data_IF_775330209855
#
_entry.id   IF_775330209855
#
_cell.length_a   1.000
_cell.length_b   1.000
_cell.length_c   1.000
_cell.angle_alpha   90.00
_cell.angle_beta   90.00
_cell.angle_gamma   90.00
#
_symmetry.space_group_name_H-M   'P 1'
#
loop_
_entity.id
_entity.type
_entity.pdbx_description
1 polymer ?
#
# COMPACT_ATOMS: atom_id res chain seq x y z
N UNK A 1 25.66 -10.07 6.60
CA UNK A 1 25.36 -9.17 7.58
C UNK A 1 24.04 -10.31 8.50
N UNK A 2 24.14 -9.65 9.83
CA UNK A 2 23.22 -10.71 10.63
C UNK A 2 21.47 -10.53 10.14
N UNK A 3 20.85 -10.86 10.93
CA UNK A 3 19.22 -10.35 10.67
C UNK A 3 19.20 -8.93 11.43
N UNK A 4 20.31 -8.85 12.37
CA UNK A 4 19.45 -7.28 13.09
C UNK A 4 21.19 -6.36 12.60
N UNK A 5 21.13 -5.38 12.22
CA UNK A 5 22.25 -4.76 11.85
C UNK A 5 21.52 -2.94 12.23
N UNK A 6 22.90 -2.70 12.73
CA UNK A 6 22.90 -1.18 13.48
C UNK A 6 22.82 -0.21 12.37
N UNK A 7 21.36 0.80 12.03
CA UNK A 7 21.48 2.09 11.65
C UNK A 7 22.64 3.17 11.45
N UNK A 8 22.94 3.72 10.49
CA UNK A 8 24.13 4.93 10.87
C UNK A 8 23.26 5.47 12.03
N UNK A 9 22.33 6.02 11.75
CA UNK A 9 21.08 6.87 13.25
C UNK A 9 20.88 5.73 14.26
N UNK A 10 20.26 6.31 15.48
CA UNK A 10 19.97 5.25 16.54
C UNK A 10 18.70 4.69 16.28
N UNK A 11 19.26 3.64 15.92
CA UNK A 11 18.24 2.54 15.37
C UNK A 11 18.92 1.20 14.47
N UNK A 12 18.04 0.11 14.27
CA UNK A 12 18.09 -0.73 13.27
C UNK A 12 17.46 -1.41 12.26
N UNK A 13 17.91 -1.96 11.02
CA UNK A 13 18.11 -2.81 10.27
C UNK A 13 17.29 -4.18 10.30
N UNK A 14 16.39 -4.55 9.96
CA UNK A 14 16.08 -5.85 10.40
C UNK A 14 15.94 -6.62 8.62
N UNK A 15 16.75 -7.64 8.53
CA UNK A 15 16.86 -8.95 7.43
C UNK A 15 16.17 -9.78 7.50
N UNK A 16 15.88 -10.62 8.32
CA UNK A 16 16.11 -12.00 8.45
C UNK A 16 14.42 -12.24 8.66
N UNK A 17 13.83 -12.90 8.20
CA UNK A 17 12.32 -13.08 7.32
C UNK A 17 11.96 -13.72 9.45
N UNK A 18 12.32 -14.71 9.82
CA UNK A 18 11.92 -14.91 11.53
C UNK A 18 12.09 -13.90 12.32
N UNK A 19 13.01 -12.72 12.17
CA UNK A 19 13.27 -11.67 12.90
C UNK A 19 12.04 -10.59 12.29
N UNK A 20 11.66 -10.46 10.99
CA UNK A 20 11.03 -9.40 10.42
C UNK A 20 9.45 -9.60 10.84
N UNK A 21 9.32 -10.85 11.00
CA UNK A 21 7.93 -11.21 11.18
C UNK A 21 7.73 -11.00 12.73
N UNK A 22 8.60 -11.50 14.03
CA UNK A 22 8.53 -11.46 15.05
C UNK A 22 8.37 -10.03 15.30
N UNK A 23 9.00 -8.81 14.59
CA UNK A 23 8.80 -7.83 14.92
C UNK A 23 7.05 -6.59 14.28
N UNK A 24 6.79 -7.66 13.09
CA UNK A 24 5.50 -6.92 12.65
C UNK A 24 4.28 -8.08 13.42
N UNK A 25 4.35 -9.09 14.32
CA UNK A 25 3.15 -9.61 15.11
C UNK A 25 3.20 -9.66 16.18
N UNK A 26 4.59 -8.90 16.94
CA UNK A 26 4.91 -8.66 18.44
C UNK A 26 3.95 -7.17 19.10
N UNK A 27 3.82 -8.05 20.79
CA UNK A 27 2.93 -6.77 20.99
C UNK A 27 3.85 -5.81 21.59
N UNK A 28 4.60 -5.73 21.45
CA UNK A 28 6.19 -5.15 22.18
C UNK A 28 6.99 -4.17 21.03
N UNK A 29 6.27 -4.07 19.63
CA UNK A 29 6.49 -3.58 18.74
C UNK A 29 5.63 -2.46 18.34
N UNK A 30 5.53 -1.07 18.64
CA UNK A 30 4.73 -0.24 18.20
C UNK A 30 5.29 0.77 17.34
N UNK A 31 4.07 1.35 16.61
CA UNK A 31 4.46 2.50 15.30
C UNK A 31 4.83 3.70 16.22
N UNK A 32 5.70 4.17 15.61
CA UNK A 32 6.28 5.60 16.18
C UNK A 32 5.20 6.71 16.41
N UNK A 33 4.39 7.07 17.42
CA UNK A 33 3.34 7.44 18.26
C UNK A 33 3.46 8.95 18.39
N UNK A 34 2.94 9.70 18.59
CA UNK A 34 3.20 11.16 19.23
C UNK A 34 4.56 11.08 20.46
N UNK A 35 3.70 10.59 21.47
CA UNK A 35 4.32 10.42 22.74
C UNK A 35 6.31 10.26 22.47
N UNK A 36 6.21 9.28 21.43
CA UNK A 36 7.71 8.57 21.22
C UNK A 36 8.23 9.96 20.17
N UNK A 37 7.53 10.43 19.34
CA UNK A 37 7.95 11.81 18.82
C UNK A 37 8.61 12.95 19.50
N UNK A 38 7.59 13.24 20.55
CA UNK A 38 7.64 14.01 21.33
C UNK A 38 9.23 14.06 22.18
N UNK A 39 10.02 12.49 22.18
CA UNK A 39 11.03 12.52 23.18
C UNK A 39 12.33 12.41 21.93
N UNK A 40 12.05 12.58 20.46
CA UNK A 40 13.39 13.09 19.50
C UNK A 40 13.42 14.43 19.20
N UNK A 41 14.94 13.58 19.17
CA UNK A 41 15.69 15.44 18.86
C UNK A 41 15.48 16.02 17.71
N UNK A 42 14.85 15.35 16.64
CA UNK A 42 14.53 15.80 15.40
C UNK A 42 13.25 16.52 14.97
N UNK A 43 13.22 17.69 16.23
CA UNK A 43 11.51 18.30 16.24
C UNK A 43 11.19 18.66 14.68
N UNK A 44 11.98 19.08 13.79
CA UNK A 44 11.84 19.32 12.68
C UNK A 44 10.80 18.37 11.54
N UNK A 45 11.17 17.17 11.19
CA UNK A 45 11.19 15.93 10.98
C UNK A 45 9.71 15.68 11.44
N UNK A 46 9.31 15.54 12.96
CA UNK A 46 8.31 14.82 13.80
C UNK A 46 7.16 15.84 14.12
N UNK A 47 7.66 17.20 14.19
CA UNK A 47 6.25 18.17 14.29
C UNK A 47 6.23 18.64 12.96
N UNK A 48 6.65 18.23 11.41
CA UNK A 48 6.29 18.38 10.05
C UNK A 48 4.57 18.18 10.23
N UNK A 49 3.91 18.80 9.83
CA UNK A 49 2.52 19.04 9.46
C UNK A 49 2.30 17.62 9.34
N UNK A 50 2.38 17.65 7.76
CA UNK A 50 2.24 16.26 6.88
C UNK A 50 2.51 14.81 7.95
N UNK A 51 3.48 14.76 8.52
CA UNK A 51 4.03 13.73 9.63
C UNK A 51 3.53 13.60 11.03
N UNK A 52 2.78 14.81 11.04
CA UNK A 52 1.74 14.34 12.74
C UNK A 52 0.07 14.32 11.80
N UNK A 53 -0.01 14.87 10.63
CA UNK A 53 -1.03 14.05 10.00
C UNK A 53 -1.19 12.70 9.57
N UNK A 54 -0.02 11.89 9.56
CA UNK A 54 0.22 10.83 8.97
C UNK A 54 0.07 9.69 10.60
N UNK A 55 0.10 10.69 11.70
CA UNK A 55 1.04 9.62 12.85
C UNK A 55 -0.82 9.57 13.82
N UNK A 56 -1.52 10.23 12.76
CA UNK A 56 -3.26 10.25 13.67
C UNK A 56 -3.50 9.52 12.26
N UNK A 57 -3.38 8.64 11.62
CA UNK A 57 -4.18 7.58 10.54
C UNK A 57 -4.22 6.27 11.08
N UNK A 58 -4.88 5.76 10.67
CA UNK A 58 -4.98 4.10 11.39
C UNK A 58 -3.83 3.34 11.06
N UNK A 59 -2.84 3.41 10.41
CA UNK A 59 -1.19 2.92 10.28
C UNK A 59 -0.40 3.37 11.20
N UNK A 60 -0.57 4.24 11.74
CA UNK A 60 0.45 4.70 13.03
C UNK A 60 0.05 4.60 14.43
N UNK A 61 -1.96 4.54 14.71
CA UNK A 61 -1.44 4.10 15.79
C UNK A 61 -1.79 3.22 16.66
N UNK A 62 -0.94 3.35 17.71
CA UNK A 62 -1.43 2.11 18.60
C UNK A 62 -2.63 1.66 19.50
N UNK A 63 -2.26 0.40 20.16
CA UNK A 63 -3.46 -0.03 21.07
C UNK A 63 -3.57 1.28 22.37
N UNK A 64 -4.98 1.36 22.90
CA UNK A 64 -6.01 1.18 22.46
C UNK A 64 -7.03 1.39 21.36
N UNK A 65 -6.89 2.74 20.66
CA UNK A 65 -6.89 3.97 19.90
C UNK A 65 -6.82 3.17 18.74
N UNK A 66 -6.09 2.38 18.26
CA UNK A 66 -5.86 1.59 16.65
C UNK A 66 -6.63 0.48 16.76
N UNK A 67 -6.62 -0.30 17.91
CA UNK A 67 -8.25 -1.34 18.38
C UNK A 67 -9.77 -0.88 17.96
N UNK A 68 -9.83 0.17 18.28
CA UNK A 68 -10.92 0.92 18.35
C UNK A 68 -11.38 1.17 17.04
N UNK A 69 -10.81 2.13 16.44
CA UNK A 69 -10.72 2.63 15.19
C UNK A 69 -10.42 1.32 13.65
N UNK A 70 -9.74 0.48 14.33
CA UNK A 70 -9.47 -0.84 13.40
C UNK A 70 -11.00 -1.82 13.32
N UNK A 71 -11.89 -1.57 14.85
CA UNK A 71 -12.73 -2.55 14.93
C UNK A 71 -13.87 -1.42 14.16
N UNK A 72 -14.01 -0.39 14.55
CA UNK A 72 -15.27 0.35 13.65
C UNK A 72 -15.22 0.15 12.20
N UNK A 73 -14.66 -0.39 11.75
CA UNK A 73 -14.07 -0.46 10.11
C UNK A 73 -15.01 -1.96 9.73
N UNK A 74 -14.54 -2.92 10.78
CA UNK A 74 -15.13 -4.17 10.77
C UNK A 74 -14.12 -5.30 9.77
N UNK A 75 -14.74 -5.65 9.10
CA UNK A 75 -13.85 -6.77 8.03
C UNK A 75 -13.75 -6.25 6.74
N UNK A 76 -13.30 -4.94 6.26
CA UNK A 76 -13.95 -3.78 5.14
C UNK A 76 -14.08 -4.66 3.95
N UNK A 77 -13.03 -5.70 3.53
CA UNK A 77 -12.85 -6.36 2.27
C UNK A 77 -13.02 -8.23 2.69
N UNK A 78 -14.53 -8.09 3.47
CA UNK A 78 -14.65 -9.45 3.65
C UNK A 78 -15.08 -10.00 2.31
N UNK A 79 -15.33 -11.80 2.54
CA UNK A 79 -15.67 -12.46 1.16
C UNK A 79 -16.48 -11.65 0.53
N UNK A 80 -18.05 -11.23 1.70
CA UNK A 80 -18.97 -10.62 0.91
C UNK A 80 -18.66 -9.38 0.00
N UNK A 81 -17.94 -8.30 0.43
CA UNK A 81 -17.67 -7.15 0.05
C UNK A 81 -16.89 -7.02 -1.13
N UNK A 82 -15.84 -8.35 -1.40
CA UNK A 82 -15.02 -8.93 -2.37
C UNK A 82 -16.14 -9.45 -3.27
N UNK A 83 -17.08 -10.36 -3.45
CA UNK A 83 -18.08 -10.77 -4.09
C UNK A 83 -18.68 -9.82 -5.04
N UNK A 84 -19.24 -8.60 -3.90
CA UNK A 84 -19.86 -7.20 -4.18
C UNK A 84 -18.84 -6.50 -5.29
N UNK A 85 -17.68 -6.44 -5.32
CA UNK A 85 -16.83 -5.34 -5.38
C UNK A 85 -16.19 -5.81 -6.96
N UNK A 86 -16.36 -7.47 -7.03
CA UNK A 86 -15.21 -8.44 -8.35
C UNK A 86 -16.16 -7.34 -9.67
N UNK A 87 -17.39 -7.67 -9.89
CA UNK A 87 -18.20 -6.77 -11.23
C UNK A 87 -17.66 -5.80 -11.30
N UNK A 88 -17.45 -4.84 -10.23
CA UNK A 88 -17.07 -3.19 -10.41
C UNK A 88 -14.87 -3.18 -10.95
N UNK A 89 -14.69 -4.32 -10.22
CA UNK A 89 -13.26 -4.00 -11.00
C UNK A 89 -12.95 -4.91 -12.14
N UNK A 90 -13.90 -6.12 -12.29
CA UNK A 90 -13.97 -6.26 -13.60
C UNK A 90 -14.10 -5.62 -14.98
N UNK A 91 -14.99 -4.58 -14.50
CA UNK A 91 -15.62 -3.41 -15.53
C UNK A 91 -14.63 -2.78 -15.91
N UNK A 92 -14.27 -2.01 -14.25
CA UNK A 92 -13.10 -1.07 -14.78
C UNK A 92 -11.57 -1.22 -15.31
N UNK A 93 -11.31 -2.80 -15.14
CA UNK A 93 -9.96 -3.68 -15.74
C UNK A 93 -10.27 -3.78 -17.69
N UNK A 94 -11.44 -3.97 -17.83
CA UNK A 94 -12.07 -3.81 -19.29
C UNK A 94 -11.99 -2.44 -20.18
N UNK A 95 -12.53 -1.71 -19.45
CA UNK A 95 -12.09 -0.45 -19.99
C UNK A 95 -10.28 0.31 -20.07
N UNK A 96 -10.10 -0.10 -18.58
CA UNK A 96 -8.43 0.12 -18.89
C UNK A 96 -7.83 -0.56 -19.85
N UNK A 97 -8.19 -1.66 -20.11
CA UNK A 97 -7.41 -2.16 -21.32
C UNK A 97 -8.27 -2.41 -22.49
N UNK A 98 -9.64 -1.64 -23.16
CA UNK A 98 -9.71 -0.94 -24.40
C UNK A 98 -9.08 0.24 -24.35
N UNK A 99 -9.06 0.89 -23.69
CA UNK A 99 -7.51 1.97 -23.75
C UNK A 99 -5.96 1.64 -24.28
N UNK A 100 -6.00 0.86 -23.60
CA UNK A 100 -4.32 0.09 -23.67
C UNK A 100 -4.33 -0.18 -24.93
N UNK A 101 -5.32 -1.20 -25.31
CA UNK A 101 -5.35 -1.66 -27.06
C UNK A 101 -5.40 -0.57 -27.85
N UNK A 102 -6.15 0.61 -27.64
CA UNK A 102 -6.23 1.29 -28.83
C UNK A 102 -4.95 2.29 -29.15
N UNK A 103 -4.36 2.43 -27.50
CA UNK A 103 -2.43 3.33 -27.50
C UNK A 103 -1.65 2.03 -28.20
N UNK A 104 -1.52 0.96 -27.94
CA UNK A 104 -1.17 -0.06 -28.37
C UNK A 104 -1.32 -0.20 -30.06
N UNK A 105 -2.20 -0.14 -31.15
CA UNK A 105 -2.54 0.22 -32.08
C UNK A 105 -1.13 0.95 -32.99
N UNK A 106 -0.74 1.99 -31.73
CA UNK A 106 0.34 3.00 -32.09
C UNK A 106 1.43 2.81 -31.99
N UNK A 107 1.77 1.49 -31.70
CA UNK A 107 2.93 1.29 -31.45
C UNK A 107 3.52 1.01 -29.83
N UNK A 108 3.93 1.61 -28.93
CA UNK A 108 4.58 1.25 -27.34
C UNK A 108 3.31 2.16 -26.53
N UNK A 109 2.71 1.40 -25.44
CA UNK A 109 1.97 2.78 -24.19
C UNK A 109 2.56 2.47 -23.19
N UNK A 110 2.37 3.84 -22.42
CA UNK A 110 2.89 3.41 -20.62
C UNK A 110 1.87 2.56 -19.80
N UNK A 111 2.24 1.62 -19.32
CA UNK A 111 1.12 1.06 -18.33
C UNK A 111 0.96 1.36 -17.45
N UNK A 112 1.68 2.21 -16.95
CA UNK A 112 1.75 3.21 -15.52
C UNK A 112 0.64 3.83 -15.39
N UNK A 113 0.80 4.98 -16.58
CA UNK A 113 -0.39 6.00 -16.51
C UNK A 113 -1.66 5.11 -17.47
N UNK A 114 -1.97 4.67 -18.05
CA UNK A 114 -3.04 3.85 -18.80
C UNK A 114 -3.64 3.06 -18.18
N UNK A 115 -3.18 2.32 -16.99
CA UNK A 115 -3.37 1.24 -16.34
C UNK A 115 -3.38 0.93 -14.55
N UNK A 116 -2.11 1.28 -14.22
CA UNK A 116 -1.97 0.67 -13.27
C UNK A 116 -2.08 1.47 -12.12
N UNK A 117 -1.93 3.09 -12.44
CA UNK A 117 -2.82 4.08 -11.56
C UNK A 117 -3.97 4.36 -11.79
N UNK A 118 -4.44 4.41 -12.84
CA UNK A 118 -5.71 3.99 -12.87
C UNK A 118 -6.74 3.11 -12.18
N UNK A 119 -6.63 1.87 -12.07
CA UNK A 119 -7.49 0.66 -11.57
C UNK A 119 -7.55 0.87 -10.08
N UNK A 120 -6.32 1.00 -9.44
CA UNK A 120 -7.13 1.42 -7.92
C UNK A 120 -7.94 2.61 -7.69
N UNK A 121 -7.75 3.54 -7.86
CA UNK A 121 -8.61 5.20 -8.04
C UNK A 121 -9.90 4.98 -8.62
N UNK A 122 -10.11 4.14 -9.01
CA UNK A 122 -11.56 3.54 -10.18
C UNK A 122 -12.55 3.07 -9.03
N UNK A 123 -11.31 1.80 -8.61
CA UNK A 123 -12.25 0.84 -7.69
C UNK A 123 -12.35 1.20 -6.10
N UNK A 124 -11.55 2.00 -5.82
CA UNK A 124 -11.62 2.81 -4.51
C UNK A 124 -12.54 4.08 -4.76
N UNK A 125 -12.55 4.95 -5.53
CA UNK A 125 -13.45 5.59 -5.78
C UNK A 125 -14.91 5.26 -6.56
N UNK A 126 -15.17 4.37 -6.59
CA UNK A 126 -16.62 3.83 -6.78
C UNK A 126 -17.01 3.15 -5.52
N UNK A 127 -16.02 2.75 -4.40
CA UNK A 127 -16.69 1.91 -3.41
C UNK A 127 -16.80 3.15 -2.35
N UNK A 128 -16.18 4.44 -2.33
CA UNK A 128 -16.03 5.71 -1.15
C UNK A 128 -17.21 6.00 -1.67
N UNK A 129 -17.61 6.20 -3.31
CA UNK A 129 -18.63 7.12 -3.82
C UNK A 129 -18.08 8.81 -3.81
N UNK A 130 -16.32 8.69 -4.40
CA UNK A 130 -15.67 9.46 -4.53
C UNK A 130 -16.30 10.25 -6.27
N UNK A 131 -16.49 11.44 -6.66
CA UNK A 131 -16.60 11.75 -7.99
C UNK A 131 -15.17 11.66 -9.19
N UNK A 132 -15.54 11.09 -9.83
CA UNK A 132 -14.66 10.61 -10.93
C UNK A 132 -14.45 10.78 -11.10
N UNK A 133 -14.67 12.77 -11.66
CA UNK A 133 -13.51 14.09 -11.67
C UNK A 133 -12.29 14.78 -10.93
N UNK A 134 -12.63 14.09 -9.95
CA UNK A 134 -11.85 14.38 -8.70
C UNK A 134 -10.63 13.53 -9.24
N UNK A 135 -10.28 11.99 -9.18
CA UNK A 135 -9.47 11.26 -9.40
C UNK A 135 -8.24 11.74 -9.66
N UNK A 136 -7.89 12.45 -11.38
CA UNK A 136 -6.77 12.70 -11.48
C UNK A 136 -6.09 13.50 -10.11
N UNK A 137 -6.79 14.59 -9.60
CA UNK A 137 -6.43 15.59 -7.97
C UNK A 137 -6.06 14.75 -7.00
N UNK A 138 -7.05 13.62 -6.93
CA UNK A 138 -6.35 12.76 -5.72
C UNK A 138 -5.59 12.23 -5.82
N UNK A 139 -4.95 11.60 -6.79
CA UNK A 139 -3.89 11.06 -7.66
C UNK A 139 -2.68 11.43 -7.07
N UNK A 140 -3.19 13.07 -7.95
CA UNK A 140 -1.40 13.95 -7.76
C UNK A 140 -1.03 14.21 -6.13
N UNK A 141 -2.15 14.54 -5.32
CA UNK A 141 -2.10 14.85 -4.24
C UNK A 141 -1.72 14.26 -3.15
N UNK A 142 -1.86 12.27 -3.75
CA UNK A 142 -1.30 10.93 -3.00
C UNK A 142 -0.23 11.39 -3.07
N UNK A 143 0.47 11.09 -4.13
CA UNK A 143 1.39 11.12 -4.98
C UNK A 143 2.64 12.15 -4.33
N UNK A 144 2.09 13.35 -3.86
CA UNK A 144 2.86 14.41 -3.22
C UNK A 144 2.76 14.21 -1.66
N UNK A 145 2.03 13.70 -1.40
CA UNK A 145 1.93 13.26 0.22
C UNK A 145 2.65 12.19 0.83
N UNK A 146 2.89 11.35 -0.28
CA UNK A 146 3.67 10.28 0.76
C UNK A 146 4.99 10.51 0.80
N UNK A 147 5.80 11.39 0.64
CA UNK A 147 6.90 11.44 0.98
C UNK A 147 7.18 11.75 2.56
N UNK A 148 6.06 12.47 3.40
CA UNK A 148 5.88 12.24 4.87
C UNK A 148 6.17 10.79 5.17
N UNK A 149 5.86 10.06 4.86
CA UNK A 149 6.36 8.31 5.14
C UNK A 149 7.23 7.66 4.38
N UNK A 150 8.38 8.52 3.82
CA UNK A 150 9.97 7.86 3.57
C UNK A 150 10.71 8.00 4.60
N UNK A 151 11.78 7.38 4.77
CA UNK A 151 12.27 6.85 5.46
C UNK A 151 13.62 8.19 6.17
N UNK A 152 13.83 9.04 5.15
CA UNK A 152 14.43 10.35 5.41
C UNK A 152 14.07 11.51 4.34
N UNK A 153 12.78 11.80 4.73
CA UNK A 153 12.14 12.80 3.83
C UNK A 153 13.48 13.94 3.78
N UNK A 154 13.44 14.62 3.01
CA UNK A 154 14.50 15.91 2.97
C UNK A 154 13.65 17.35 3.39
N UNK A 155 13.73 18.22 3.89
CA UNK A 155 12.70 19.37 4.01
C UNK A 155 11.89 19.83 3.43
N UNK A 156 12.50 19.21 1.88
CA UNK A 156 11.73 20.49 0.45
C UNK A 156 10.81 18.76 0.45
N UNK A 157 10.89 17.62 0.53
CA UNK A 157 10.10 16.55 0.50
C UNK A 157 8.95 16.60 1.38
N UNK A 158 9.35 17.08 2.83
CA UNK A 158 8.09 17.59 3.84
C UNK A 158 7.58 18.79 3.17
N UNK A 159 7.92 19.80 2.75
CA UNK A 159 7.03 21.20 2.48
C UNK A 159 5.94 20.38 1.17
N UNK A 160 6.59 20.03 -0.08
CA UNK A 160 5.49 19.31 -0.58
C UNK A 160 4.27 18.15 0.08
N UNK A 161 4.60 17.41 0.59
CA UNK A 161 3.71 16.53 1.54
C UNK A 161 3.12 17.72 2.29
N UNK A 162 2.92 19.00 2.99
CA UNK A 162 2.44 19.22 3.89
C UNK A 162 1.35 19.99 2.81
N UNK A 163 1.42 20.82 2.01
CA UNK A 163 0.60 21.16 1.29
C UNK A 163 -0.37 20.13 0.63
N UNK A 164 0.30 19.18 0.16
CA UNK A 164 -0.86 18.17 -0.76
C UNK A 164 -1.44 17.58 1.02
N UNK A 165 -0.93 17.87 2.05
CA UNK A 165 -1.81 17.33 3.31
C UNK A 165 -2.96 18.22 3.55
N UNK A 166 -2.73 19.73 3.45
CA UNK A 166 -3.90 20.84 3.53
C UNK A 166 -5.04 20.50 2.47
N UNK A 167 -4.51 19.95 1.64
CA UNK A 167 -5.59 19.85 0.34
C UNK A 167 -6.44 18.62 0.68
N UNK A 168 -5.43 17.41 1.19
CA UNK A 168 -6.17 15.97 1.05
C UNK A 168 -7.33 16.40 2.85
N UNK A 169 -6.82 17.05 3.75
CA UNK A 169 -7.81 17.53 5.13
C UNK A 169 -8.81 17.92 4.31
N UNK A 170 -8.41 19.13 3.93
CA UNK A 170 -10.05 19.92 3.10
C UNK A 170 -10.82 18.99 2.53
N UNK A 171 -10.31 18.43 1.22
CA UNK A 171 -11.08 17.07 0.55
C UNK A 171 -11.70 16.43 1.41
N UNK A 172 -11.16 15.41 2.12
CA UNK A 172 -12.27 14.55 2.90
C UNK A 172 -12.77 14.97 4.21
N UNK A 173 -12.50 16.34 4.75
CA UNK A 173 -13.37 17.09 5.60
C UNK A 173 -14.66 17.46 5.02
N UNK A 174 -14.80 17.88 3.58
CA UNK A 174 -15.66 17.98 2.31
C UNK A 174 -16.07 17.41 2.43
N UNK A 175 -16.15 15.90 2.04
CA UNK A 175 -16.74 14.62 1.88
C UNK A 175 -17.65 14.05 2.59
N UNK A 176 -16.76 14.31 4.10
CA UNK A 176 -18.22 13.79 5.14
C UNK A 176 -18.83 14.42 5.44
N UNK A 177 -18.43 16.22 5.41
CA UNK A 177 -19.95 16.60 5.54
C UNK A 177 -20.71 17.01 4.66
N UNK A 178 -20.71 17.12 2.96
CA UNK A 178 -21.39 16.54 2.06
C UNK A 178 -22.24 15.16 2.26
N UNK A 179 -21.52 14.28 2.61
CA UNK A 179 -22.02 12.96 2.76
C UNK A 179 -23.22 13.00 3.80
N UNK A 180 -22.50 13.61 5.15
CA UNK A 180 -24.07 14.65 5.99
C UNK A 180 -24.98 15.17 5.56
N UNK A 181 -24.73 15.44 4.69
CA UNK A 181 -26.39 16.78 4.20
C UNK A 181 -26.86 15.62 2.93
N UNK A 182 -26.39 14.88 2.27
CA UNK A 182 -26.65 14.26 1.60
C UNK A 182 -25.90 12.51 1.47
N UNK A 183 -27.07 11.67 2.42
CA UNK A 183 -26.56 10.00 2.90
C UNK A 183 -27.00 9.33 1.46
N UNK A 184 -25.58 8.60 1.35
CA UNK A 184 -25.99 7.11 -0.10
C UNK A 184 -26.16 5.89 0.58
N UNK A 185 -25.83 5.06 -0.55
CA UNK A 185 -25.83 3.22 -0.37
C UNK A 185 -24.66 3.52 -0.95
N UNK A 186 -24.07 4.13 -0.05
CA UNK A 186 -22.30 3.57 0.44
C UNK A 186 -21.43 3.29 1.63
N UNK A 187 -20.08 2.83 1.54
CA UNK A 187 -19.57 2.62 2.92
C UNK A 187 -19.74 3.82 3.77
N UNK A 188 -18.69 4.98 3.00
CA UNK A 188 -19.31 6.09 3.98
C UNK A 188 -20.27 6.35 4.91
N UNK A 189 -21.36 6.46 4.48
CA UNK A 189 -22.65 6.55 5.18
C UNK A 189 -22.82 5.27 6.21
N UNK A 190 -22.24 4.40 5.99
CA UNK A 190 -21.97 3.33 7.44
C UNK A 190 -21.05 3.64 8.52
N UNK A 191 -20.21 4.41 8.14
CA UNK A 191 -19.15 4.52 8.96
C UNK A 191 -19.37 5.71 9.73
N UNK A 192 -20.09 7.09 8.77
CA UNK A 192 -21.11 7.66 9.64
C UNK A 192 -21.67 7.22 10.89
N UNK A 193 -22.60 7.13 10.42
CA UNK A 193 -23.61 5.88 11.57
C UNK A 193 -22.72 4.98 12.49
N UNK A 194 -22.10 4.53 12.62
CA UNK A 194 -21.06 4.11 13.29
C UNK A 194 -20.60 4.36 13.86
N UNK A 195 -19.60 5.94 13.87
CA UNK A 195 -19.50 7.11 14.37
C UNK A 195 -19.81 7.98 15.08
N UNK A 196 -20.80 8.39 14.96
CA UNK A 196 -21.91 8.71 15.45
C UNK A 196 -22.86 8.01 16.48
N UNK A 197 -22.90 6.56 16.74
CA UNK A 197 -22.90 6.15 18.03
C UNK A 197 -21.52 5.52 19.14
N UNK A 198 -20.54 5.65 18.29
CA UNK A 198 -19.54 5.65 19.41
C UNK A 198 -18.89 6.72 19.79
N UNK A 199 -19.13 7.95 19.21
CA UNK A 199 -18.57 9.41 19.75
C UNK A 199 -19.30 10.09 19.77
N UNK A 200 -20.20 10.65 20.83
CA UNK A 200 -21.24 11.81 20.77
C UNK A 200 -20.76 12.78 20.54
N UNK A 201 -19.18 13.30 20.47
CA UNK A 201 -19.37 14.96 20.18
C UNK A 201 -19.02 15.02 18.49
N UNK A 202 -19.89 15.19 17.82
CA UNK A 202 -19.86 15.20 16.20
C UNK A 202 -18.58 15.64 15.83
N UNK A 203 -18.19 16.57 16.42
CA UNK A 203 -16.41 17.35 15.48
C UNK A 203 -15.64 15.97 15.51
N UNK A 204 -15.14 15.55 16.80
CA UNK A 204 -14.27 14.36 16.87
C UNK A 204 -14.85 13.00 16.12
N UNK A 205 -16.18 13.15 16.05
CA UNK A 205 -16.51 11.57 14.71
C UNK A 205 -16.06 11.84 13.77
N UNK A 206 -16.34 13.37 13.01
CA UNK A 206 -15.91 13.96 11.77
C UNK A 206 -14.29 14.24 11.62
N UNK A 207 -13.88 14.03 12.47
CA UNK A 207 -12.20 14.07 12.44
C UNK A 207 -11.39 12.91 12.55
N UNK A 208 -12.46 12.03 12.56
CA UNK A 208 -12.15 10.45 12.50
C UNK A 208 -12.55 9.75 11.26
N UNK A 209 -13.60 10.31 10.92
CA UNK A 209 -14.31 9.19 9.74
C UNK A 209 -13.51 10.39 8.58
N UNK A 210 -13.09 11.38 8.33
CA UNK A 210 -12.15 12.04 7.84
C UNK A 210 -10.37 11.43 7.48
N UNK A 211 -10.31 11.40 8.75
CA UNK A 211 -8.60 10.58 8.80
C UNK A 211 -8.96 8.54 8.22
N UNK A 212 -9.63 8.14 8.89
CA UNK A 212 -10.19 7.03 8.21
C UNK A 212 -10.46 7.27 6.50
N UNK A 213 -11.21 7.86 6.10
CA UNK A 213 -11.69 8.08 4.41
C UNK A 213 -10.21 8.24 3.53
N UNK A 214 -9.54 9.40 4.19
CA UNK A 214 -8.15 9.48 3.92
C UNK A 214 -7.14 8.30 3.61
N UNK A 215 -6.87 7.61 5.01
CA UNK A 215 -6.48 7.03 4.81
C UNK A 215 -6.29 5.61 3.73
N UNK A 216 -7.56 5.35 3.89
CA UNK A 216 -8.30 4.23 2.89
C UNK A 216 -7.62 4.65 1.66
N UNK A 217 -8.17 6.11 1.03
CA UNK A 217 -8.12 6.40 -0.01
C UNK A 217 -5.83 6.37 -0.39
N UNK A 218 -5.48 6.99 -0.05
CA UNK A 218 -4.09 7.06 0.17
C UNK A 218 -3.29 5.31 0.34
N UNK A 219 -3.59 4.42 1.40
CA UNK A 219 -3.16 3.29 1.32
C UNK A 219 -3.66 2.03 -0.01
N UNK A 220 -4.24 2.74 -0.58
CA UNK A 220 -5.28 1.96 -1.56
C UNK A 220 -4.77 1.96 -3.00
N UNK A 221 -4.02 3.25 -3.11
CA UNK A 221 -3.54 3.95 -4.38
C UNK A 221 -1.97 3.07 -5.11
N UNK A 222 -0.89 3.60 -4.09
CA UNK A 222 0.20 3.95 -5.33
C UNK A 222 0.66 2.69 -4.60
N UNK A 223 0.49 1.73 -3.69
CA UNK A 223 1.20 0.58 -3.31
C UNK A 223 0.40 -0.94 -4.32
N UNK A 224 -0.55 -1.03 -4.89
CA UNK A 224 -1.64 -1.57 -5.75
C UNK A 224 -0.96 -1.18 -7.41
N UNK A 225 -1.15 0.47 -7.43
CA UNK A 225 -0.38 0.43 -8.66
C UNK A 225 1.46 -0.11 -8.72
N UNK A 226 1.48 0.17 -7.89
CA UNK A 226 3.12 -0.46 -7.78
C UNK A 226 3.11 -2.00 -8.41
N UNK A 227 2.17 -2.96 -7.50
CA UNK A 227 2.00 -4.20 -7.43
C UNK A 227 1.94 -4.53 -9.09
N UNK A 228 0.45 -4.17 -9.44
CA UNK A 228 -0.06 -4.11 -10.33
C UNK A 228 1.26 -3.91 -12.02
N UNK A 229 2.30 -2.77 -11.62
CA UNK A 229 3.00 -2.54 -12.62
C UNK A 229 4.38 -3.59 -12.80
N UNK A 230 4.59 -4.48 -11.30
CA UNK A 230 5.30 -5.02 -11.24
C UNK A 230 5.21 -6.45 -11.55
N UNK A 231 4.34 -6.86 -11.53
CA UNK A 231 3.79 -7.84 -12.21
C UNK A 231 3.63 -7.95 -13.24
N UNK A 232 3.28 -7.17 -14.20
CA UNK A 232 3.33 -7.29 -15.48
C UNK A 232 4.73 -6.62 -16.12
N UNK A 233 5.66 -5.67 -15.69
CA UNK A 233 7.20 -6.12 -15.38
C UNK A 233 7.47 -7.40 -15.30
N UNK A 234 7.53 -7.73 -14.71
CA UNK A 234 8.42 -9.52 -14.06
C UNK A 234 7.45 -10.64 -15.21
N UNK A 235 6.23 -10.75 -15.12
CA UNK A 235 6.00 -11.60 -15.79
C UNK A 235 5.87 -11.77 -17.72
N UNK A 236 6.10 -10.37 -17.97
CA UNK A 236 6.49 -10.00 -19.70
C UNK A 236 7.90 -9.75 -19.99
N UNK A 237 8.85 -9.62 -19.03
CA UNK A 237 10.16 -9.50 -19.16
C UNK A 237 10.75 -10.79 -20.41
N UNK A 238 10.23 -12.18 -19.64
CA UNK A 238 10.42 -13.32 -20.45
C UNK A 238 9.18 -14.09 -21.42
N UNK A 239 9.42 -13.77 -22.73
CA UNK A 239 8.16 -13.96 -23.20
C UNK A 239 7.59 -15.64 -23.20
N UNK A 240 8.08 -16.40 -22.49
CA UNK A 240 7.93 -17.78 -22.37
C UNK A 240 7.29 -18.03 -21.07
N UNK A 241 7.39 -16.85 -19.94
CA UNK A 241 6.86 -17.06 -18.64
C UNK A 241 5.11 -16.69 -19.02
N UNK A 242 5.05 -15.50 -19.67
CA UNK A 242 3.75 -15.07 -20.21
C UNK A 242 2.92 -16.39 -20.90
N UNK A 243 3.26 -16.60 -21.62
CA UNK A 243 3.00 -17.92 -22.40
C UNK A 243 2.58 -19.19 -21.89
N UNK A 244 3.60 -19.44 -21.19
CA UNK A 244 3.42 -20.47 -19.99
C UNK A 244 2.08 -19.81 -18.98
N UNK A 245 2.01 -19.30 -18.32
CA UNK A 245 0.74 -18.43 -17.34
C UNK A 245 -0.28 -18.30 -18.07
N UNK A 246 -0.18 -18.15 -19.55
CA UNK A 246 -1.99 -18.15 -20.12
C UNK A 246 -2.18 -19.35 -20.53
N UNK A 247 -1.37 -20.18 -20.83
CA UNK A 247 -1.42 -21.86 -20.73
C UNK A 247 -2.45 -22.57 -19.65
N UNK A 248 -1.55 -22.14 -18.45
CA UNK A 248 -1.97 -22.25 -17.13
C UNK A 248 -2.64 -21.51 -16.57
N UNK A 249 -3.48 -20.65 -17.02
CA UNK A 249 -4.41 -19.88 -15.97
C UNK A 249 -4.92 -19.94 -14.43
N UNK A 250 -4.59 -21.28 -14.12
CA UNK A 250 -5.14 -21.72 -12.67
C UNK A 250 -3.58 -21.59 -11.86
N UNK A 251 -2.64 -21.09 -12.46
CA UNK A 251 -1.84 -20.54 -11.76
C UNK A 251 -1.64 -18.85 -11.58
N UNK A 252 -2.62 -17.96 -11.72
CA UNK A 252 -2.50 -16.85 -11.79
C UNK A 252 -2.34 -16.42 -10.37
N UNK A 253 -2.61 -17.17 -9.35
CA UNK A 253 -3.06 -16.20 -8.13
C UNK A 253 -1.51 -16.88 -7.53
N UNK A 254 -0.97 -17.63 -7.71
CA UNK A 254 0.36 -18.02 -7.89
C UNK A 254 1.76 -17.18 -8.25
N UNK A 255 0.96 -16.36 -9.30
CA UNK A 255 1.91 -15.47 -10.12
C UNK A 255 2.05 -14.37 -9.14
N UNK A 256 0.74 -13.99 -9.15
CA UNK A 256 0.60 -12.58 -7.84
C UNK A 256 1.12 -12.55 -6.59
N UNK A 257 0.86 -13.95 -6.03
CA UNK A 257 1.92 -14.19 -4.76
C UNK A 257 3.55 -14.15 -5.27
N UNK A 258 4.21 -14.65 -6.03
CA UNK A 258 5.58 -14.62 -6.44
C UNK A 258 5.87 -13.22 -6.42
N UNK A 259 5.08 -12.28 -7.50
CA UNK A 259 5.28 -10.58 -7.70
C UNK A 259 5.24 -10.21 -6.20
N UNK A 260 4.26 -10.41 -5.50
CA UNK A 260 4.19 -9.70 -3.86
C UNK A 260 5.42 -10.05 -3.20
N UNK A 261 5.80 -11.47 -3.23
CA UNK A 261 7.31 -11.70 -2.86
C UNK A 261 8.47 -11.12 -3.45
N UNK A 262 8.60 -10.70 -4.65
CA UNK A 262 9.59 -10.90 -5.56
C UNK A 262 10.10 -9.44 -5.37
N UNK A 263 9.13 -8.60 -5.50
CA UNK A 263 9.34 -7.35 -5.85
C UNK A 263 7.94 -6.60 -4.44
N UNK A 264 7.92 -6.31 -3.59
CA UNK A 264 6.86 -5.98 -2.90
C UNK A 264 6.87 -4.30 -2.76
N UNK A 265 5.50 -3.85 -3.10
CA UNK A 265 5.51 -2.30 -2.78
C UNK A 265 6.03 -1.57 -2.15
N UNK A 266 6.09 -1.83 -1.00
CA UNK A 266 6.59 -1.44 0.22
C UNK A 266 8.08 -2.10 0.82
N UNK A 267 9.17 -1.64 0.55
CA UNK A 267 10.44 -2.27 1.26
C UNK A 267 10.56 -1.95 2.52
N UNK A 268 9.88 -0.94 3.41
CA UNK A 268 10.73 -0.34 4.65
C UNK A 268 9.02 -0.26 5.65
N UNK A 269 9.12 -0.56 6.84
CA UNK A 269 8.31 -0.17 7.67
C UNK A 269 8.89 -0.53 9.41
N UNK A 270 8.73 0.84 9.82
CA UNK A 270 9.34 1.14 11.17
C UNK A 270 8.61 1.17 12.10
N UNK A 271 9.02 0.48 13.62
CA UNK A 271 8.38 -0.34 14.67
C UNK A 271 9.45 0.42 15.69
N UNK A 272 9.44 0.67 17.14
CA UNK A 272 9.80 1.17 18.01
C UNK A 272 9.73 -0.44 19.01
N UNK A 273 10.49 -0.08 19.98
CA UNK A 273 10.91 -0.94 21.16
C UNK A 273 9.46 -0.32 22.03
N UNK A 274 8.69 -1.29 22.63
CA UNK A 274 7.96 -0.75 23.67
C UNK A 274 8.74 -0.25 25.26
N UNK A 275 9.80 -1.78 25.28
CA UNK A 275 10.64 -1.82 26.03
C UNK A 275 12.15 -2.38 25.81
N UNK A 276 12.73 -2.77 26.71
CA UNK A 276 13.85 -3.61 26.25
C UNK A 276 13.79 -4.98 26.52
N UNK A 277 14.10 -5.53 25.01
CA UNK A 277 14.44 -6.46 24.72
C UNK A 277 15.29 -7.16 23.66
N UNK A 278 15.04 -8.74 23.32
CA UNK A 278 16.33 -8.98 22.49
C UNK A 278 15.40 -9.23 21.26
N UNK A 279 16.32 -9.32 19.81
CA UNK A 279 15.84 -9.49 18.40
C UNK A 279 16.88 -10.26 17.90
N UNK A 280 16.83 -11.64 17.81
CA UNK A 280 17.99 -12.43 16.97
C UNK A 280 19.08 -12.23 17.49
N UNK A 281 18.63 -12.31 19.13
CA UNK A 281 20.23 -12.44 19.83
C UNK A 281 20.56 -10.76 20.18
N UNK A 282 20.37 -10.08 19.76
CA UNK A 282 20.74 -8.33 19.79
C UNK A 282 19.82 -7.64 20.67
N UNK A 283 20.26 -7.27 21.69
CA UNK A 283 19.63 -6.34 22.70
C UNK A 283 19.32 -5.13 22.00
N UNK A 284 17.74 -4.87 22.13
CA UNK A 284 17.38 -3.67 21.54
C UNK A 284 16.83 -2.48 22.96
N UNK A 285 17.17 -1.62 23.16
CA UNK A 285 16.75 -0.65 23.95
C UNK A 285 15.18 -0.29 23.77
N UNK A 286 14.57 0.21 25.04
CA UNK A 286 13.22 0.88 24.59
C UNK A 286 13.66 1.82 24.02
N UNK A 287 12.17 2.37 22.90
CA UNK A 287 12.14 3.52 22.72
C UNK A 287 12.88 3.96 21.13
N UNK A 288 14.26 2.29 20.84
CA UNK A 288 14.93 2.19 19.66
C UNK A 288 13.88 1.68 18.39
N UNK A 289 14.50 2.83 16.86
CA UNK A 289 13.79 2.01 16.06
C UNK A 289 14.25 0.90 14.96
N UNK A 290 13.33 0.13 14.54
CA UNK A 290 13.65 -0.87 14.05
C UNK A 290 12.88 -0.70 12.42
N UNK A 291 13.98 -0.88 11.68
CA UNK A 291 13.10 -0.90 10.70
C UNK A 291 13.03 -2.67 9.74
N UNK A 292 12.03 -3.07 9.29
CA UNK A 292 11.42 -4.19 9.20
C UNK A 292 11.66 -3.86 7.49
N UNK A 293 12.87 -4.43 6.93
CA UNK A 293 13.20 -4.36 5.24
C UNK A 293 12.25 -5.80 5.08
N UNK A 294 11.32 -5.42 4.24
CA UNK A 294 10.26 -6.32 3.56
C UNK A 294 10.52 -7.08 2.33
N UNK A 295 11.96 -6.31 1.38
CA UNK A 295 12.67 -6.86 0.52
C UNK A 295 13.65 -7.76 1.14
N UNK A 296 14.49 -7.36 1.90
CA UNK A 296 15.46 -8.59 2.13
C UNK A 296 14.53 -9.53 3.45
N UNK A 297 13.52 -9.60 3.45
CA UNK A 297 13.15 -10.50 4.49
C UNK A 297 12.47 -11.88 3.23
N UNK A 298 11.76 -11.33 2.27
CA UNK A 298 10.95 -12.03 1.07
C UNK A 298 11.94 -12.44 0.28
N UNK A 299 13.24 -12.46 0.64
CA UNK A 299 14.41 -13.08 -0.32
C UNK A 299 15.11 -13.88 0.48
N UNK A 300 15.17 -13.67 2.15
CA UNK A 300 15.50 -14.89 3.28
C UNK A 300 15.46 -16.05 2.22
N UNK A 301 17.07 -16.50 2.24
CA UNK A 301 16.90 -18.32 1.73
C UNK A 301 16.84 -19.37 2.33
N UNK A 302 16.79 -18.99 4.21
CA UNK A 302 16.31 -19.69 4.67
C UNK A 302 14.71 -20.57 4.86
N UNK A 303 14.32 -19.27 4.28
CA UNK A 303 12.64 -19.69 3.84
C UNK A 303 12.18 -19.61 2.84
N UNK A 304 12.79 -18.76 1.78
CA UNK A 304 12.61 -18.85 0.13
C UNK A 304 14.10 -19.25 -0.36
N UNK A 305 14.14 -20.36 -0.67
CA UNK A 305 15.13 -21.19 -1.55
C UNK A 305 15.72 -20.65 -2.89
N UNK A 306 16.74 -20.22 -3.29
CA UNK A 306 17.28 -19.54 -4.25
C UNK A 306 16.35 -18.34 -4.61
N UNK A 307 16.06 -17.34 -3.69
CA UNK A 307 15.32 -15.95 -3.79
C UNK A 307 15.17 -15.48 -4.31
N UNK A 308 16.37 -15.38 -5.43
CA UNK A 308 16.54 -14.10 -6.54
C UNK A 308 16.08 -14.57 -7.55
N UNK A 309 15.84 -15.68 -7.84
CA UNK A 309 14.98 -16.32 -9.10
C UNK A 309 13.46 -16.08 -8.73
N UNK A 310 12.75 -15.41 -10.52
CA UNK A 310 11.28 -15.66 -9.93
C UNK A 310 10.79 -16.82 -10.26
N UNK A 311 10.23 -17.30 -9.26
CA UNK A 311 9.06 -18.51 -9.98
C UNK A 311 7.81 -18.78 -9.39
N UNK A 312 6.65 -18.59 -10.02
CA UNK A 312 5.50 -18.66 -10.16
C UNK A 312 5.13 -19.66 -9.13
N UNK A 313 5.79 -20.84 -9.17
CA UNK A 313 5.34 -22.13 -8.76
C UNK A 313 5.96 -22.34 -7.27
N UNK A 314 6.79 -21.34 -7.04
CA UNK A 314 7.61 -21.22 -5.63
C UNK A 314 6.53 -22.08 -4.28
N UNK A 315 5.47 -21.57 -4.22
CA UNK A 315 4.78 -21.86 -2.93
C UNK A 315 5.20 -21.28 -1.52
N UNK A 316 5.92 -20.23 -1.91
CA UNK A 316 6.72 -19.37 -0.75
C UNK A 316 6.16 -18.82 0.33
N UNK A 317 6.58 -18.37 1.19
CA UNK A 317 5.98 -17.39 2.65
C UNK A 317 6.69 -15.76 2.46
N UNK A 318 5.61 -14.93 2.11
CA UNK A 318 6.04 -13.41 1.93
C UNK A 318 5.50 -12.28 3.36
N UNK A 319 6.20 -11.38 3.49
CA UNK A 319 5.69 -10.46 4.52
C UNK A 319 5.11 -8.93 3.99
N UNK A 320 5.05 -9.12 2.75
CA UNK A 320 4.36 -7.71 1.99
C UNK A 320 3.01 -7.36 2.42
N UNK A 321 2.17 -8.09 3.31
CA UNK A 321 0.95 -7.45 3.76
C UNK A 321 1.49 -6.58 5.12
N UNK A 322 2.87 -6.79 5.58
CA UNK A 322 2.65 -7.07 7.41
C UNK A 322 2.19 -8.35 8.13
N UNK A 323 1.93 -7.84 9.63
CA UNK A 323 1.93 -8.84 10.21
C UNK A 323 1.23 -8.62 11.55
N UNK A 324 0.32 -9.39 12.42
CA UNK A 324 0.08 -8.92 13.54
C UNK A 324 -1.38 -7.94 13.76
N UNK A 325 -1.52 -6.85 15.13
CA UNK A 325 -2.95 -6.07 14.34
C UNK A 325 -2.81 -4.94 13.62
N UNK A 326 -1.77 -4.56 12.73
CA UNK A 326 -1.53 -3.96 11.50
C UNK A 326 -1.59 -4.62 9.91
N UNK A 327 -1.91 -6.10 10.12
CA UNK A 327 -1.98 -6.61 9.02
C UNK A 327 -3.20 -6.14 7.72
N UNK A 328 -2.35 -5.90 6.50
CA UNK A 328 -3.08 -4.75 5.62
C UNK A 328 -4.25 -5.34 5.49
N UNK A 329 -5.08 -4.24 5.65
CA UNK A 329 -6.60 -4.29 5.81
C UNK A 329 -7.12 -4.73 3.99
N UNK A 330 -6.26 -4.34 3.08
CA UNK A 330 -6.73 -3.77 1.88
C UNK A 330 -6.32 -5.43 1.05
N UNK A 331 -5.56 -6.23 1.57
CA UNK A 331 -4.81 -7.37 0.90
C UNK A 331 -6.19 -8.04 0.14
N UNK A 332 -7.02 -8.62 0.33
CA UNK A 332 -7.93 -9.17 -0.30
C UNK A 332 -8.21 -8.14 -1.77
N UNK A 333 -8.44 -7.20 -1.57
CA UNK A 333 -8.67 -6.48 -2.56
C UNK A 333 -7.49 -6.09 -3.54
N UNK A 334 -5.89 -5.74 -3.30
CA UNK A 334 -5.65 -5.99 -4.22
C UNK A 334 -5.32 -7.06 -4.55
N UNK A 335 -5.30 -8.08 -3.97
CA UNK A 335 -5.44 -9.79 -5.02
C UNK A 335 -6.20 -9.40 -5.96
N UNK A 336 -7.50 -9.05 -5.77
CA UNK A 336 -8.62 -9.13 -7.08
C UNK A 336 -8.16 -8.39 -7.71
N UNK A 337 -7.70 -6.97 -7.79
CA UNK A 337 -7.32 -6.37 -8.87
C UNK A 337 -6.60 -6.82 -9.36
N UNK A 338 -5.36 -7.75 -9.00
CA UNK A 338 -4.17 -8.12 -9.45
C UNK A 338 -4.63 -9.13 -10.44
N UNK A 339 -5.35 -10.09 -9.87
CA UNK A 339 -5.68 -11.44 -10.59
C UNK A 339 -6.78 -11.05 -11.56
N UNK A 340 -7.80 -10.35 -11.54
CA UNK A 340 -8.41 -9.58 -12.54
C UNK A 340 -7.66 -9.24 -13.61
N UNK A 341 -7.04 -8.11 -13.22
CA UNK A 341 -6.22 -7.31 -14.62
C UNK A 341 -5.64 -8.39 -14.91
N UNK A 342 -4.93 -9.35 -14.42
CA UNK A 342 -3.50 -10.65 -15.41
C UNK A 342 -4.37 -11.53 -16.24
N UNK A 343 -5.69 -11.83 -15.55
CA UNK A 343 -6.62 -12.48 -15.95
C UNK A 343 -6.56 -11.90 -17.90
N UNK A 344 -7.33 -11.18 -17.82
CA UNK A 344 -7.73 -9.88 -18.53
C UNK A 344 -6.86 -9.75 -19.84
N UNK A 345 -5.66 -9.59 -19.28
CA UNK A 345 -4.24 -9.16 -19.85
C UNK A 345 -4.09 -10.40 -20.59
N UNK A 346 -3.87 -11.85 -20.03
CA UNK A 346 -3.24 -12.77 -20.60
C UNK A 346 -4.16 -13.44 -22.14
N UNK A 347 -5.75 -12.82 -21.87
CA UNK A 347 -6.64 -13.11 -22.77
C UNK A 347 -6.08 -12.48 -24.02
N UNK A 348 -6.17 -10.93 -23.97
CA UNK A 348 -6.38 -10.43 -24.46
C UNK A 348 -5.24 -9.49 -25.14
N UNK A 349 -3.95 -10.03 -24.81
CA UNK A 349 -2.75 -9.34 -25.40
C UNK A 349 -1.60 -10.64 -24.99
N UNK A 350 -1.99 -11.85 -25.97
CA UNK A 350 -0.85 -12.90 -25.91
C UNK A 350 0.53 -12.45 -26.51
N UNK A 351 0.76 -11.71 -26.79
CA UNK A 351 1.91 -11.45 -27.10
C UNK A 351 2.68 -9.98 -26.18
N UNK A 352 2.05 -9.55 -25.27
CA UNK A 352 2.33 -8.59 -24.48
C UNK A 352 3.55 -8.61 -24.00
N UNK A 353 4.60 -7.50 -24.21
CA UNK A 353 6.29 -7.73 -23.66
C UNK A 353 6.48 -6.26 -23.14
N UNK A 354 7.33 -5.91 -22.21
CA UNK A 354 8.20 -4.71 -21.67
C UNK A 354 8.89 -4.09 -23.43
N UNK A 355 9.09 -3.15 -23.22
CA UNK A 355 9.99 -2.45 -24.44
C UNK A 355 11.13 -1.09 -24.01
N UNK A 356 10.75 -1.25 -22.38
CA UNK A 356 11.79 -0.24 -21.66
C UNK A 356 11.59 -1.04 -20.49
N UNK A 357 12.86 -0.98 -19.64
CA UNK A 357 13.01 -1.14 -18.16
C UNK A 357 11.91 -0.16 -17.57
N UNK A 358 11.24 -0.40 -16.11
CA UNK A 358 10.39 0.45 -15.53
C UNK A 358 11.20 1.54 -14.76
N UNK A 359 10.39 2.39 -15.03
CA UNK A 359 11.26 4.25 -14.16
C UNK A 359 10.60 3.92 -12.83
N UNK A 360 11.35 4.15 -12.14
CA UNK A 360 11.50 4.63 -10.97
C UNK A 360 11.42 6.07 -9.89
N UNK A 361 10.42 5.70 -8.93
CA UNK A 361 10.69 7.22 -8.23
C UNK A 361 12.07 6.83 -7.06
N UNK A 362 12.19 8.07 -7.06
CA UNK A 362 14.31 7.97 -6.46
C UNK A 362 13.63 8.09 -4.60
N UNK A 363 12.93 6.68 -4.17
CA UNK A 363 12.03 6.51 -3.05
C UNK A 363 12.66 5.14 -2.22
N UNK A 364 13.15 5.52 -1.05
CA UNK A 364 13.10 3.89 -0.14
C UNK A 364 12.56 3.52 0.70
N UNK A 365 11.28 3.71 0.98
CA UNK A 365 10.08 2.99 1.52
C UNK A 365 8.87 3.01 0.39
N UNK A 366 8.74 3.29 -0.35
CA UNK A 366 7.74 2.74 -1.63
C UNK A 366 8.18 2.88 -2.83
N UNK A 367 8.47 1.45 -3.88
CA UNK A 367 8.85 0.88 -5.05
C UNK A 367 8.27 1.34 -5.81
N UNK A 368 7.68 2.60 -6.23
CA UNK A 368 7.02 3.63 -6.68
C UNK A 368 7.74 3.35 -8.27
N UNK A 369 7.05 2.90 -9.28
CA UNK A 369 7.36 2.76 -10.32
C UNK A 369 6.42 3.84 -11.32
N UNK A 370 7.25 4.85 -11.88
CA UNK A 370 6.33 5.85 -12.50
C UNK A 370 6.05 6.30 -14.54
N UNK A 371 7.14 5.23 -14.56
CA UNK A 371 6.63 4.50 -16.13
C UNK A 371 7.48 3.31 -16.58
N UNK A 372 6.16 1.95 -17.19
CA UNK A 372 6.76 0.73 -17.74
C UNK A 372 6.08 1.12 -19.56
N UNK A 373 6.96 1.12 -20.29
CA UNK A 373 6.61 1.19 -21.72
C UNK A 373 6.48 -0.92 -22.07
N UNK A 374 5.34 -0.39 -23.09
CA UNK A 374 4.90 -2.09 -23.47
C UNK A 374 4.23 -1.67 -24.73
N UNK A 375 4.41 -2.80 -25.52
CA UNK A 375 3.83 -3.36 -27.12
C UNK A 375 3.62 -4.65 -26.83
N UNK A 376 3.04 -4.81 -27.84
CA UNK A 376 2.72 -6.19 -28.44
C UNK A 376 3.71 -6.97 -29.26
#
# INVERSE_FOLDING_TARGET
MGDVVRAPWNGYFVTGFDACSQVLRGRNWQAPDFAWQERQDDAKRWDALATREMTSTLARLNAPEHTCQRRSLGNLFDRSTIERLTPDVERHADRLLDELADKLRWGEADFVSTVSEQLPIHTIGSWLGLPPEDYPHILEITHNQVYAQELLPTSSDLAVSAEATVQLRAYFTDLVARRRAEPRHDVLTGWIHTWDALEPDREQADEILYRLTMFVTIASLETTATLLTSMVSLLSAEPGRWEWLRSWPEHIDAAVDEVLRYDPPIHINTRIAAEDTVLAGVPIEKDSMVHVLYGAANHDPRRNPDPGTFDILRGGSHLTFGGGVHYCLGAALAKLEARTLLARMLDRFPALRTVSPPVYAPRMVFRRITSLGVAL
#
